data_IF_833374762652
#
_entry.id   IF_833374762652
#
_cell.length_a   1.000
_cell.length_b   1.000
_cell.length_c   1.000
_cell.angle_alpha   90.00
_cell.angle_beta   90.00
_cell.angle_gamma   90.00
#
_symmetry.space_group_name_H-M   'P 1'
#
loop_
_entity.id
_entity.type
_entity.pdbx_description
1 polymer ?
#
# COMPACT_ATOMS: atom_id res chain seq x y z
N UNK A 1 -21.75 -33.18 -20.71
CA UNK A 1 -21.66 -33.76 -19.21
C UNK A 1 -20.95 -33.16 -18.20
N UNK A 2 -19.61 -32.72 -18.04
CA UNK A 2 -19.12 -32.21 -16.84
C UNK A 2 -19.33 -31.10 -16.41
N UNK A 3 -20.03 -30.26 -16.97
CA UNK A 3 -20.27 -28.52 -16.60
C UNK A 3 -21.52 -29.01 -16.10
N UNK A 4 -22.35 -29.70 -16.38
CA UNK A 4 -23.87 -30.07 -15.83
C UNK A 4 -23.80 -30.62 -14.64
N UNK A 5 -22.81 -31.53 -14.16
CA UNK A 5 -22.30 -32.63 -13.23
C UNK A 5 -21.49 -31.54 -12.29
N UNK A 6 -20.47 -30.51 -12.31
CA UNK A 6 -20.59 -29.37 -11.68
C UNK A 6 -21.64 -28.59 -11.39
N UNK A 7 -22.21 -27.93 -12.10
CA UNK A 7 -23.61 -26.81 -11.76
C UNK A 7 -24.75 -27.36 -10.65
N UNK A 8 -24.83 -29.03 -10.59
CA UNK A 8 -25.67 -29.69 -10.23
C UNK A 8 -25.13 -29.70 -9.00
N UNK A 9 -23.72 -30.00 -8.25
CA UNK A 9 -23.23 -30.53 -7.11
C UNK A 9 -22.95 -29.03 -6.61
N UNK A 10 -22.67 -27.73 -7.38
CA UNK A 10 -22.73 -26.58 -6.83
C UNK A 10 -24.21 -26.12 -6.17
N UNK A 11 -25.41 -26.08 -6.93
CA UNK A 11 -26.51 -26.04 -6.29
C UNK A 11 -27.04 -26.77 -5.28
N UNK A 12 -26.51 -28.10 -5.06
CA UNK A 12 -26.77 -28.87 -4.07
C UNK A 12 -25.55 -28.41 -2.80
N UNK A 13 -24.81 -27.92 -2.98
CA UNK A 13 -23.73 -27.04 -2.12
C UNK A 13 -24.41 -25.79 -1.78
N UNK A 14 -25.27 -25.25 -2.41
CA UNK A 14 -25.93 -24.12 -2.11
C UNK A 14 -26.72 -23.82 -1.71
N UNK A 15 -27.68 -25.38 -2.16
CA UNK A 15 -29.35 -25.71 -0.99
C UNK A 15 -28.77 -25.81 0.40
N UNK A 16 -28.05 -26.69 0.82
CA UNK A 16 -27.66 -27.06 1.83
C UNK A 16 -27.24 -25.83 2.51
N UNK A 17 -26.69 -24.37 2.61
CA UNK A 17 -26.55 -23.38 3.44
C UNK A 17 -27.79 -23.24 4.16
N UNK A 18 -27.89 -22.43 5.29
CA UNK A 18 -29.30 -22.51 5.86
C UNK A 18 -30.16 -21.05 4.84
N UNK A 19 -31.55 -21.28 4.66
CA UNK A 19 -32.08 -19.97 4.00
C UNK A 19 -31.60 -18.52 4.15
N UNK A 20 -31.98 -18.26 5.36
CA UNK A 20 -31.45 -16.92 6.36
C UNK A 20 -29.97 -16.63 5.57
N UNK A 21 -28.85 -17.08 5.86
CA UNK A 21 -27.53 -17.22 5.38
C UNK A 21 -27.26 -16.83 3.57
N UNK A 22 -28.10 -17.57 3.08
CA UNK A 22 -28.38 -17.81 1.19
C UNK A 22 -28.94 -16.01 1.11
N UNK A 23 -30.05 -15.53 1.90
CA UNK A 23 -30.86 -14.60 1.24
C UNK A 23 -29.96 -13.47 2.01
N UNK A 24 -29.35 -13.60 3.26
CA UNK A 24 -28.13 -12.66 3.49
C UNK A 24 -26.66 -12.58 2.39
N UNK A 25 -26.22 -13.40 2.04
CA UNK A 25 -25.81 -13.51 1.48
C UNK A 25 -25.93 -12.68 -0.48
N UNK A 26 -27.56 -12.41 -0.76
CA UNK A 26 -27.81 -12.08 -2.10
C UNK A 26 -27.76 -10.27 -1.77
N UNK A 27 -28.85 -9.96 -0.15
CA UNK A 27 -28.71 -8.75 0.27
C UNK A 27 -26.77 -8.10 0.28
N UNK A 28 -25.97 -8.87 1.15
CA UNK A 28 -24.65 -8.59 1.13
C UNK A 28 -24.42 -7.84 -0.58
N UNK A 29 -24.08 -8.68 -1.39
CA UNK A 29 -23.77 -8.76 -2.47
C UNK A 29 -24.80 -7.59 -3.20
N UNK A 30 -25.85 -7.29 -3.02
CA UNK A 30 -26.94 -6.21 -4.29
C UNK A 30 -26.43 -4.99 -3.22
N UNK A 31 -26.69 -4.86 -1.97
CA UNK A 31 -25.87 -3.60 -1.10
C UNK A 31 -24.80 -3.08 -1.58
N UNK A 32 -23.49 -3.63 -1.56
CA UNK A 32 -22.07 -3.46 -2.38
C UNK A 32 -22.23 -3.10 -3.52
N UNK A 33 -23.10 -2.90 -4.50
CA UNK A 33 -23.57 -3.06 -6.08
C UNK A 33 -22.63 -1.00 -6.16
N UNK A 34 -23.27 -0.65 -5.29
CA UNK A 34 -22.88 0.70 -4.85
C UNK A 34 -21.24 0.90 -5.53
N UNK A 35 -20.85 0.46 -4.53
CA UNK A 35 -19.16 0.41 -4.12
C UNK A 35 -18.74 -0.52 -5.23
N UNK A 36 -18.81 -1.16 -6.55
CA UNK A 36 -18.19 -1.84 -7.35
C UNK A 36 -17.53 -0.54 -8.14
N UNK A 37 -18.10 0.37 -8.59
CA UNK A 37 -17.25 1.39 -9.32
C UNK A 37 -16.09 1.78 -8.92
N UNK A 38 -16.06 2.60 -7.62
CA UNK A 38 -14.76 3.06 -7.03
C UNK A 38 -13.82 1.74 -6.74
N UNK A 39 -14.33 0.76 -6.34
CA UNK A 39 -13.38 -0.60 -6.65
C UNK A 39 -12.74 -0.66 -7.92
N UNK A 40 -13.29 -1.18 -9.09
CA UNK A 40 -13.13 -0.84 -10.31
C UNK A 40 -12.09 -0.08 -10.87
N UNK A 41 -12.24 1.00 -10.26
CA UNK A 41 -11.02 1.86 -11.02
C UNK A 41 -9.95 2.04 -9.90
N UNK A 42 -10.01 1.19 -8.89
CA UNK A 42 -8.88 1.15 -7.94
C UNK A 42 -7.70 0.49 -8.35
N UNK A 43 -8.70 -0.82 -8.63
CA UNK A 43 -8.37 -2.42 -8.85
C UNK A 43 -7.85 -2.08 -10.31
N UNK A 44 -7.98 -1.26 -11.42
CA UNK A 44 -7.25 -0.95 -12.81
C UNK A 44 -6.48 -0.10 -12.45
N UNK A 45 -5.85 1.18 -11.79
CA UNK A 45 -4.86 1.49 -11.40
C UNK A 45 -4.14 0.59 -10.68
N UNK A 46 -4.17 0.04 -9.88
CA UNK A 46 -3.31 -1.11 -9.31
C UNK A 46 -2.65 -2.14 -10.35
N UNK A 47 -3.09 -2.36 -11.08
CA UNK A 47 -3.10 -3.31 -11.86
C UNK A 47 -2.01 -2.96 -13.69
N UNK A 48 -2.67 -1.75 -13.44
CA UNK A 48 -1.89 -0.71 -14.33
C UNK A 48 -0.15 -0.38 -14.10
N UNK A 49 -0.16 -0.03 -12.75
CA UNK A 49 0.87 0.01 -11.80
C UNK A 49 1.73 -1.27 -11.29
N UNK A 50 1.32 -1.64 -11.54
CA UNK A 50 1.80 -3.57 -11.22
C UNK A 50 2.50 -3.64 -12.46
N UNK A 51 1.89 -3.85 -14.08
CA UNK A 51 2.46 -4.13 -14.99
C UNK A 51 3.47 -3.01 -15.55
N UNK A 52 3.61 -1.62 -15.09
CA UNK A 52 4.62 -0.62 -15.44
C UNK A 52 5.78 -0.22 -14.22
N UNK A 53 6.23 -1.86 -13.58
CA UNK A 53 7.16 -2.18 -11.93
C UNK A 53 7.99 -3.11 -12.81
N UNK A 54 8.81 -3.11 -11.92
CA UNK A 54 10.09 -4.13 -12.04
C UNK A 54 9.19 -5.95 -11.81
N UNK A 55 7.65 -6.12 -12.12
CA UNK A 55 7.40 -7.26 -12.08
C UNK A 55 6.62 -7.51 -13.38
N UNK A 56 7.02 -8.82 -13.78
CA UNK A 56 6.64 -9.74 -14.78
C UNK A 56 4.74 -9.63 -14.83
N UNK A 57 4.50 -10.01 -15.68
CA UNK A 57 3.03 -10.37 -15.86
C UNK A 57 2.78 -11.22 -14.66
N UNK A 58 3.08 -12.65 -15.00
CA UNK A 58 2.70 -13.68 -13.95
C UNK A 58 2.96 -13.09 -12.73
N UNK A 59 4.09 -12.52 -12.28
CA UNK A 59 4.36 -12.01 -11.02
C UNK A 59 3.27 -10.75 -10.60
N UNK A 60 2.54 -10.01 -11.45
CA UNK A 60 1.68 -9.22 -11.42
C UNK A 60 0.57 -10.04 -10.95
N UNK A 61 -0.18 -10.68 -11.90
CA UNK A 61 -1.15 -12.08 -11.57
C UNK A 61 -0.85 -12.60 -10.08
N UNK A 62 0.06 -13.20 -10.15
CA UNK A 62 0.32 -13.77 -8.84
C UNK A 62 0.04 -12.82 -7.67
N UNK A 63 0.92 -11.49 -7.57
CA UNK A 63 0.27 -10.55 -6.22
C UNK A 63 -1.19 -10.20 -6.36
N UNK A 64 -1.68 -9.95 -7.35
CA UNK A 64 -3.03 -9.65 -6.99
C UNK A 64 -3.64 -10.77 -6.22
N UNK A 65 -3.89 -11.88 -6.83
CA UNK A 65 -4.66 -12.83 -6.66
C UNK A 65 -4.43 -13.34 -4.48
N UNK A 66 -2.54 -13.31 -4.84
CA UNK A 66 -2.22 -14.03 -3.26
C UNK A 66 -2.64 -12.63 -2.41
N UNK A 67 -2.61 -11.54 -2.74
CA UNK A 67 -1.73 -10.15 -1.61
C UNK A 67 -3.21 -9.80 -1.19
N UNK A 68 -4.08 -9.00 -2.27
CA UNK A 68 -5.28 -8.35 -2.18
C UNK A 68 -5.45 -7.83 -1.42
N UNK A 69 -3.90 -6.81 -1.40
CA UNK A 69 -4.10 -5.86 -0.74
C UNK A 69 -3.32 -4.39 -1.44
N UNK A 70 -4.31 -3.91 -2.25
CA UNK A 70 -4.35 -2.41 -3.12
C UNK A 70 -3.25 -1.57 -2.61
N UNK A 71 -3.26 -1.17 -1.46
CA UNK A 71 -2.48 -0.07 -0.89
C UNK A 71 -1.05 -0.28 -0.77
N UNK A 72 -1.12 -1.79 -0.06
CA UNK A 72 0.16 -2.37 0.33
C UNK A 72 0.90 -2.61 -1.03
N UNK A 73 0.23 -2.78 -1.97
CA UNK A 73 0.80 -3.03 -3.58
C UNK A 73 1.31 -2.28 -4.08
N UNK A 74 0.46 -1.03 -4.27
CA UNK A 74 1.17 0.68 -4.47
C UNK A 74 2.44 1.06 -3.70
N UNK A 75 2.37 0.65 -2.47
CA UNK A 75 3.39 1.15 -1.57
C UNK A 75 4.57 0.79 -1.49
N UNK A 76 4.74 -0.87 -2.02
CA UNK A 76 5.78 -1.33 -2.12
C UNK A 76 6.59 -1.27 -3.46
N UNK A 77 5.74 -1.07 -4.76
CA UNK A 77 6.56 -0.89 -5.93
C UNK A 77 7.25 0.31 -6.25
N UNK A 78 7.72 0.78 -5.62
CA UNK A 78 8.67 1.95 -5.25
C UNK A 78 9.88 1.28 -5.04
N UNK A 79 9.77 0.36 -3.97
CA UNK A 79 10.78 0.13 -3.05
C UNK A 79 11.36 -0.86 -4.01
N UNK A 80 10.51 -2.27 -4.36
CA UNK A 80 10.78 -3.32 -5.05
C UNK A 80 11.71 -2.49 -6.22
N UNK A 81 11.18 -1.13 -6.99
CA UNK A 81 12.49 -0.65 -7.84
C UNK A 81 13.40 -0.16 -7.72
N UNK A 82 13.29 0.12 -6.73
CA UNK A 82 14.62 0.68 -6.26
C UNK A 82 15.78 -0.98 -5.39
N UNK A 83 15.46 -1.72 -5.12
CA UNK A 83 16.28 -2.49 -4.98
C UNK A 83 16.41 -2.63 -3.48
N UNK A 84 15.44 -2.15 -2.83
CA UNK A 84 15.58 -2.09 -1.35
C UNK A 84 14.92 -3.98 -1.22
N UNK A 85 15.84 -3.97 0.31
CA UNK A 85 15.62 -4.99 0.34
C UNK A 85 14.30 -5.96 1.00
N UNK A 86 14.03 -7.16 0.64
CA UNK A 86 12.50 -8.01 1.34
C UNK A 86 11.87 -7.43 2.38
N UNK A 87 13.10 -7.56 3.70
CA UNK A 87 12.26 -7.09 4.49
C UNK A 87 12.11 -5.53 4.99
N UNK A 88 12.55 -4.98 4.36
CA UNK A 88 12.24 -3.26 3.98
C UNK A 88 10.97 -3.09 3.35
N UNK A 89 10.32 -3.91 2.07
CA UNK A 89 9.31 -3.81 1.62
C UNK A 89 8.38 -4.55 2.75
N UNK A 90 8.73 -5.63 3.11
CA UNK A 90 7.66 -6.34 4.13
C UNK A 90 7.18 -5.47 5.08
N UNK A 91 8.18 -5.05 5.88
CA UNK A 91 8.02 -3.63 7.04
C UNK A 91 6.71 -2.47 6.23
N UNK A 92 7.30 -2.25 5.14
CA UNK A 92 6.22 -0.98 4.40
C UNK A 92 4.84 -1.88 4.69
N UNK A 93 5.08 -3.36 3.76
CA UNK A 93 3.68 -3.61 3.66
C UNK A 93 2.89 -3.96 4.71
N UNK A 94 3.84 -4.14 5.84
CA UNK A 94 3.14 -4.83 7.33
C UNK A 94 2.19 -3.38 8.14
N UNK A 95 3.32 -2.27 7.89
CA UNK A 95 3.18 -0.55 8.26
C UNK A 95 1.75 -0.41 7.43
N UNK A 96 1.88 -0.54 6.37
CA UNK A 96 0.38 -0.21 5.53
C UNK A 96 -1.19 -0.59 5.97
N UNK A 97 -1.06 -2.37 6.37
CA UNK A 97 -1.63 -2.86 6.48
C UNK A 97 -2.46 -3.15 7.84
N UNK A 98 -1.73 -1.97 9.35
CA UNK A 98 -1.74 -2.14 10.35
C UNK A 98 -3.56 -2.01 10.60
N UNK A 99 -3.96 -1.37 9.42
CA UNK A 99 -5.23 -0.73 9.85
C UNK A 99 -6.46 -1.91 9.92
N UNK A 100 -6.03 -3.10 9.48
CA UNK A 100 -6.74 -4.35 9.51
C UNK A 100 -6.63 -5.09 10.79
N UNK A 101 -5.74 -4.88 11.58
CA UNK A 101 -5.71 -4.97 12.79
C UNK A 101 -6.69 -4.64 13.58
N UNK A 102 -7.53 -3.42 13.56
CA UNK A 102 -8.66 -2.66 14.00
C UNK A 102 -9.89 -3.49 13.48
N UNK A 103 -10.17 -3.45 12.25
CA UNK A 103 -10.99 -4.33 11.62
C UNK A 103 -11.26 -5.88 12.01
N UNK A 104 -9.83 -6.26 12.44
CA UNK A 104 -9.87 -7.57 12.64
C UNK A 104 -10.44 -7.58 14.28
N UNK A 105 -10.24 -7.30 14.93
CA UNK A 105 -10.88 -6.93 16.35
C UNK A 105 -12.30 -6.44 16.30
N UNK A 106 -12.44 -5.83 15.18
CA UNK A 106 -14.19 -5.65 14.94
C UNK A 106 -15.09 -6.51 14.48
N UNK A 107 -14.43 -7.43 13.90
CA UNK A 107 -14.92 -8.65 13.10
C UNK A 107 -15.24 -9.59 14.38
N UNK A 108 -13.84 -10.15 15.34
CA UNK A 108 -13.85 -10.66 16.28
C UNK A 108 -15.39 -10.75 17.24
N UNK A 109 -16.06 -9.77 17.88
CA UNK A 109 -16.70 -10.27 18.08
C UNK A 109 -18.32 -10.43 17.79
N UNK A 110 -18.17 -10.70 16.57
CA UNK A 110 -19.36 -11.36 15.55
C UNK A 110 -18.92 -12.58 15.39
N UNK A 111 -17.40 -13.11 14.89
CA UNK A 111 -16.90 -14.48 14.26
C UNK A 111 -16.24 -15.32 15.45
N UNK A 112 -16.11 -14.37 16.67
CA UNK A 112 -15.18 -15.62 17.38
C UNK A 112 -15.76 -17.01 17.65
N UNK A 113 -16.93 -17.47 17.36
CA UNK A 113 -17.60 -18.69 17.49
C UNK A 113 -17.01 -19.72 16.70
N UNK A 114 -16.90 -19.03 15.70
CA UNK A 114 -16.31 -20.42 14.46
C UNK A 114 -15.24 -20.65 14.63
N UNK A 115 -15.33 -22.29 13.55
CA UNK A 115 -13.46 -22.73 13.72
C UNK A 115 -12.84 -22.22 12.96
N UNK A 116 -11.50 -21.89 13.32
CA UNK A 116 -10.23 -21.17 13.08
C UNK A 116 -10.23 -21.05 11.52
N UNK A 117 -9.71 -21.86 10.72
CA UNK A 117 -10.10 -21.62 9.58
C UNK A 117 -11.41 -20.98 8.94
N UNK A 118 -12.04 -20.80 9.47
CA UNK A 118 -13.27 -19.88 8.98
C UNK A 118 -13.07 -18.44 9.30
N UNK A 119 -12.54 -18.22 10.31
CA UNK A 119 -12.26 -17.34 11.06
C UNK A 119 -11.04 -16.41 10.27
N UNK A 120 -9.80 -17.50 9.90
CA UNK A 120 -8.96 -17.27 8.93
C UNK A 120 -9.40 -16.63 7.45
N UNK A 121 -10.32 -17.08 6.49
CA UNK A 121 -10.42 -17.05 5.77
C UNK A 121 -11.51 -15.87 5.72
N UNK A 122 -12.58 -15.47 5.91
CA UNK A 122 -13.51 -14.54 6.94
C UNK A 122 -12.42 -12.99 7.22
N UNK A 123 -11.40 -13.17 7.92
CA UNK A 123 -10.10 -12.22 7.90
C UNK A 123 -9.46 -11.68 6.67
N UNK A 124 -9.17 -12.82 6.34
CA UNK A 124 -8.28 -12.43 4.35
C UNK A 124 -9.22 -12.14 3.49
N UNK A 125 -10.42 -12.02 3.46
CA UNK A 125 -11.76 -11.29 3.01
C UNK A 125 -12.29 -9.93 3.32
N UNK A 126 -11.37 -9.69 4.54
CA UNK A 126 -12.21 -8.46 4.89
C UNK A 126 -11.14 -7.41 4.82
N UNK A 127 -12.01 -6.35 3.64
CA UNK A 127 -11.55 -5.19 3.04
C UNK A 127 -12.13 -4.22 3.67
N UNK A 128 -11.81 -3.11 3.33
CA UNK A 128 -11.70 -1.90 4.23
C UNK A 128 -13.25 -1.45 4.06
N UNK A 129 -14.12 -1.58 2.60
CA UNK A 129 -15.48 -1.11 2.55
C UNK A 129 -16.28 -2.14 3.01
N UNK A 130 -16.32 -3.30 2.72
CA UNK A 130 -16.51 -4.56 3.56
C UNK A 130 -16.97 -4.57 4.74
N UNK A 131 -15.65 -4.23 5.44
CA UNK A 131 -16.06 -4.37 7.12
C UNK A 131 -16.86 -3.09 7.21
N UNK A 132 -16.49 -1.49 6.75
CA UNK A 132 -17.47 -0.39 7.53
C UNK A 132 -18.85 -0.94 6.59
N UNK A 133 -19.33 -1.32 5.71
CA UNK A 133 -20.54 -1.25 5.55
C UNK A 133 -21.19 -2.15 6.27
N UNK A 134 -20.46 -3.15 6.55
CA UNK A 134 -20.61 -4.44 7.84
C UNK A 134 -21.03 -3.71 9.17
N UNK A 135 -20.09 -3.11 9.64
CA UNK A 135 -20.00 -2.62 10.68
C UNK A 135 -21.23 -1.72 11.07
N UNK A 136 -21.61 -1.25 10.14
CA UNK A 136 -22.93 0.42 10.17
C UNK A 136 -24.24 -0.80 10.35
N UNK A 137 -24.02 -1.62 9.15
CA UNK A 137 -25.56 -2.91 9.43
C UNK A 137 -25.12 -3.26 10.82
N UNK A 138 -23.96 -4.42 11.24
CA UNK A 138 -24.42 -4.76 12.40
C UNK A 138 -23.29 -3.90 13.42
N UNK A 139 -23.76 -3.13 14.35
CA UNK A 139 -23.08 -2.31 15.05
C UNK A 139 -22.63 -2.87 16.65
N UNK A 140 -23.29 -3.84 17.26
CA UNK A 140 -23.70 -4.72 18.29
C UNK A 140 -22.94 -6.29 18.03
N UNK A 141 -22.15 -7.02 19.02
CA UNK A 141 -22.54 -8.17 19.40
C UNK A 141 -23.83 -8.98 19.24
N UNK A 142 -23.89 -9.84 18.74
CA UNK A 142 -25.05 -10.50 19.09
C UNK A 142 -25.06 -11.33 17.74
N UNK A 143 -25.56 -12.84 18.01
CA UNK A 143 -25.81 -14.05 16.74
C UNK A 143 -26.99 -12.99 15.72
N UNK A 144 -26.74 -13.20 14.64
CA UNK A 144 -27.82 -13.00 13.92
C UNK A 144 -28.05 -13.81 12.76
N UNK A 145 -29.12 -14.38 12.05
CA UNK A 145 -29.14 -15.32 11.40
C UNK A 145 -29.21 -14.18 9.50
N UNK A 146 -28.38 -15.25 8.77
CA UNK A 146 -28.07 -14.12 7.82
C UNK A 146 -26.92 -13.55 7.65
N UNK A 147 -26.39 -13.29 9.32
CA UNK A 147 -25.22 -12.20 9.10
C UNK A 147 -24.08 -12.87 8.51
N UNK A 148 -23.35 -14.01 8.50
CA UNK A 148 -22.22 -15.11 7.89
C UNK A 148 -22.27 -14.35 6.27
N UNK A 149 -23.51 -14.84 5.81
CA UNK A 149 -24.06 -14.67 4.45
C UNK A 149 -23.57 -13.40 4.23
N UNK A 150 -24.27 -12.43 4.31
CA UNK A 150 -24.09 -11.08 4.18
C UNK A 150 -22.88 -10.28 4.44
N UNK A 151 -21.91 -10.67 5.26
CA UNK A 151 -20.34 -10.77 4.83
C UNK A 151 -19.81 -11.06 3.41
N UNK A 152 -20.09 -12.52 3.68
CA UNK A 152 -19.38 -13.00 2.63
C UNK A 152 -20.16 -12.60 1.05
N UNK A 153 -21.31 -12.10 1.05
CA UNK A 153 -22.04 -11.56 -0.02
C UNK A 153 -21.36 -10.26 -0.61
N UNK A 154 -21.07 -9.15 0.39
CA UNK A 154 -19.68 -8.18 0.10
C UNK A 154 -18.77 -8.40 0.04
N UNK A 155 -18.21 -9.33 1.02
CA UNK A 155 -16.46 -9.61 0.48
C UNK A 155 -15.76 -10.33 -0.80
N UNK A 156 -17.31 -11.39 -1.17
CA UNK A 156 -17.00 -12.09 -2.64
C UNK A 156 -17.43 -11.13 -3.83
N UNK A 157 -18.10 -10.07 -3.95
CA UNK A 157 -18.54 -9.28 -4.78
C UNK A 157 -17.30 -8.15 -4.55
N UNK A 158 -17.03 -7.65 -3.84
CA UNK A 158 -15.25 -6.62 -3.26
C UNK A 158 -14.65 -7.39 -4.23
N UNK A 159 -13.87 -8.97 -3.93
CA UNK A 159 -12.81 -9.94 -4.02
C UNK A 159 -13.03 -9.86 -5.81
N UNK A 160 -14.15 -10.15 -6.46
CA UNK A 160 -14.39 -10.45 -7.86
C UNK A 160 -14.43 -9.09 -8.41
N UNK A 161 -14.85 -7.88 -8.16
CA UNK A 161 -14.69 -6.61 -8.71
C UNK A 161 -13.01 -6.26 -8.83
N UNK A 162 -12.66 -6.22 -7.72
CA UNK A 162 -11.14 -6.83 -7.56
C UNK A 162 -10.14 -7.31 -8.52
N UNK A 163 -10.82 -8.30 -8.88
CA UNK A 163 -9.56 -9.14 -9.65
C UNK A 163 -9.83 -8.78 -11.04
N UNK A 164 -10.92 -9.10 -11.35
CA UNK A 164 -11.49 -8.80 -12.59
C UNK A 164 -11.07 -7.70 -13.06
N UNK A 165 -10.76 -6.08 -12.34
CA UNK A 165 -10.80 -4.82 -12.57
C UNK A 165 -9.02 -4.86 -12.36
N UNK A 166 -8.19 -5.47 -11.85
CA UNK A 166 -6.70 -5.57 -11.51
C UNK A 166 -6.29 -6.43 -12.63
N UNK A 167 -6.24 -7.24 -12.92
CA UNK A 167 -6.23 -8.61 -14.26
C UNK A 167 -6.71 -7.78 -15.42
N UNK A 168 -7.42 -6.91 -15.51
CA UNK A 168 -7.95 -6.04 -16.46
C UNK A 168 -6.79 -5.04 -17.19
N UNK A 169 -6.26 -4.65 -15.70
CA UNK A 169 -4.98 -3.48 -15.65
C UNK A 169 -3.68 -3.81 -15.75
N UNK A 170 -3.26 -5.16 -15.61
CA UNK A 170 -2.05 -5.37 -15.73
C UNK A 170 -2.11 -6.13 -17.46
N UNK A 171 -3.34 -6.77 -17.73
CA UNK A 171 -2.92 -6.93 -19.36
C UNK A 171 -3.22 -5.97 -20.71
N UNK A 172 -4.01 -4.84 -19.87
CA UNK A 172 -4.52 -3.79 -20.93
C UNK A 172 -3.45 -3.22 -20.35
N UNK A 173 -2.34 -3.06 -19.70
CA UNK A 173 -1.05 -1.75 -19.39
C UNK A 173 -0.50 -1.43 -20.87
N UNK A 174 -0.61 -2.14 -21.64
CA UNK A 174 0.12 -2.24 -23.34
C UNK A 174 -0.39 -1.20 -24.06
N UNK A 175 -1.79 -1.13 -23.52
CA UNK A 175 -2.81 -0.13 -24.30
C UNK A 175 -2.10 1.28 -23.66
N UNK A 176 -1.91 1.45 -23.05
CA UNK A 176 -0.99 3.22 -22.11
C UNK A 176 0.36 3.14 -22.50
N UNK A 177 0.65 4.21 -23.23
CA UNK A 177 2.39 4.44 -23.57
C UNK A 177 2.85 4.95 -22.56
N UNK A 178 4.02 4.57 -22.63
CA UNK A 178 5.20 4.93 -21.61
C UNK A 178 5.35 6.37 -21.34
N UNK A 179 4.80 7.32 -22.15
CA UNK A 179 5.16 8.28 -22.25
C UNK A 179 4.16 9.10 -21.77
N UNK A 180 3.16 8.46 -21.25
CA UNK A 180 1.79 9.25 -20.09
C UNK A 180 2.48 9.01 -18.85
N UNK A 181 3.67 8.62 -18.62
CA UNK A 181 4.16 8.49 -16.87
C UNK A 181 3.16 8.02 -15.80
N UNK A 182 2.64 6.58 -16.38
CA UNK A 182 1.40 6.03 -15.12
C UNK A 182 2.14 5.82 -13.95
N UNK A 183 3.22 5.28 -13.61
CA UNK A 183 4.21 5.02 -12.16
C UNK A 183 3.82 6.16 -11.99
N UNK A 184 3.60 7.40 -12.21
CA UNK A 184 2.60 8.81 -11.13
C UNK A 184 1.14 8.46 -10.78
N UNK A 185 0.62 7.98 -11.39
CA UNK A 185 -0.53 7.61 -11.68
C UNK A 185 -0.99 6.82 -10.30
N UNK A 186 0.15 5.87 -9.90
CA UNK A 186 -0.40 4.81 -8.45
C UNK A 186 0.10 5.61 -7.47
N UNK A 187 1.14 6.73 -7.65
CA UNK A 187 1.22 7.24 -6.27
C UNK A 187 0.07 8.51 -6.09
N UNK A 188 -0.71 9.09 -7.30
CA UNK A 188 -1.93 9.80 -7.37
C UNK A 188 -2.80 9.13 -6.63
N UNK A 189 -3.11 7.72 -6.54
CA UNK A 189 -3.75 6.85 -6.44
C UNK A 189 -3.90 6.46 -4.63
N UNK A 190 -2.70 6.55 -3.83
CA UNK A 190 -2.42 6.88 -2.60
C UNK A 190 -2.81 7.82 -1.93
N UNK A 191 -3.13 8.83 -3.13
CA UNK A 191 -3.65 10.62 -1.80
C UNK A 191 -5.05 10.41 -1.29
N UNK A 192 -5.91 9.81 -2.31
CA UNK A 192 -7.06 9.37 -1.62
C UNK A 192 -7.45 8.34 -0.21
N UNK A 193 -6.52 7.37 -0.16
CA UNK A 193 -6.21 6.66 0.47
C UNK A 193 -5.95 7.43 1.99
N UNK A 194 -4.68 8.49 1.47
CA UNK A 194 -4.13 9.39 2.63
C UNK A 194 -5.15 10.20 3.32
N UNK A 195 -5.94 10.83 2.57
CA UNK A 195 -6.86 12.09 2.55
C UNK A 195 -8.11 11.61 3.24
N UNK A 196 -8.59 10.17 3.41
CA UNK A 196 -9.32 9.40 3.82
C UNK A 196 -9.40 9.20 5.60
N UNK A 197 -7.97 9.15 5.35
CA UNK A 197 -8.11 8.46 6.61
C UNK A 197 -7.48 10.01 7.98
N UNK A 198 -7.26 10.46 7.06
CA UNK A 198 -6.95 11.71 8.23
C UNK A 198 -8.44 12.44 8.41
N UNK A 199 -8.77 12.08 9.59
CA UNK A 199 -9.84 12.53 10.54
C UNK A 199 -9.70 13.30 11.66
N UNK A 200 -8.71 13.44 12.48
CA UNK A 200 -8.39 14.51 13.55
C UNK A 200 -7.29 15.02 12.84
N UNK A 201 -6.75 16.05 13.84
CA UNK A 201 -6.08 17.14 13.93
C UNK A 201 -4.46 16.01 14.26
N UNK A 202 -5.09 15.39 15.64
CA UNK A 202 -3.67 14.50 15.76
C UNK A 202 -3.12 13.20 14.48
N UNK A 203 -4.00 13.43 13.60
CA UNK A 203 -4.23 12.52 12.07
C UNK A 203 -2.86 13.18 11.31
N UNK A 204 -3.26 14.50 11.20
CA UNK A 204 -2.97 15.43 10.61
C UNK A 204 -1.22 16.06 10.64
N UNK A 205 -1.44 16.25 12.06
CA UNK A 205 0.07 16.10 12.68
C UNK A 205 1.00 14.88 12.43
N UNK A 206 0.58 13.64 12.40
CA UNK A 206 1.19 12.22 12.34
C UNK A 206 1.72 12.50 10.87
N UNK A 207 0.74 12.79 9.90
CA UNK A 207 1.17 13.03 8.51
C UNK A 207 2.16 13.85 8.17
N UNK A 208 2.27 15.03 8.87
CA UNK A 208 2.97 15.89 8.68
C UNK A 208 4.61 15.92 9.36
N UNK A 209 4.79 15.44 10.20
CA UNK A 209 6.13 14.60 11.09
C UNK A 209 6.47 13.78 10.60
N UNK A 210 5.86 12.61 9.89
CA UNK A 210 6.23 11.83 9.16
C UNK A 210 6.86 11.94 7.36
N UNK A 211 5.75 12.89 6.83
CA UNK A 211 6.22 13.51 5.54
C UNK A 211 7.55 14.63 5.90
N UNK A 212 7.85 14.97 7.13
CA UNK A 212 9.06 15.91 6.94
C UNK A 212 9.99 14.75 7.31
N UNK A 213 9.76 13.54 7.93
CA UNK A 213 11.26 12.71 8.83
C UNK A 213 11.25 12.21 7.17
N UNK A 214 10.58 12.17 6.26
CA UNK A 214 10.81 11.20 4.90
C UNK A 214 11.65 12.25 4.10
N UNK A 215 11.26 13.36 3.84
CA UNK A 215 12.08 14.33 3.45
C UNK A 215 13.82 14.39 3.82
N UNK A 216 13.91 14.92 5.37
CA UNK A 216 15.14 14.52 5.86
C UNK A 216 15.89 13.25 5.73
N UNK A 217 14.98 11.91 6.11
CA UNK A 217 15.75 10.63 5.84
C UNK A 217 16.35 11.06 4.07
N UNK A 218 15.26 11.27 2.79
CA UNK A 218 15.64 11.47 1.78
C UNK A 218 16.82 12.40 1.28
N UNK A 219 16.47 13.38 2.06
CA UNK A 219 18.12 14.39 2.16
C UNK A 219 19.56 13.89 2.62
N UNK A 220 19.23 12.95 3.40
CA UNK A 220 20.64 12.17 4.67
C UNK A 220 20.98 11.26 3.72
N UNK A 221 20.38 10.77 2.77
CA UNK A 221 20.37 9.52 2.06
C UNK A 221 21.28 10.01 0.22
N UNK A 222 21.10 10.99 -0.16
CA UNK A 222 21.71 11.81 -1.16
C UNK A 222 22.96 12.03 -1.11
N UNK A 223 24.05 11.62 -1.50
CA UNK A 223 25.28 11.95 -0.58
C UNK A 223 25.72 13.38 -0.98
N UNK A 224 26.08 14.16 -0.77
CA UNK A 224 26.86 15.32 -1.28
C UNK A 224 27.70 15.01 -2.21
N UNK A 225 27.51 15.22 -3.92
CA UNK A 225 28.39 15.17 -4.71
C UNK A 225 29.76 16.65 -4.01
N UNK A 226 30.56 15.97 -4.00
CA UNK A 226 31.78 16.51 -3.96
C UNK A 226 32.36 18.11 -4.66
N UNK A 227 31.34 18.79 -3.83
CA UNK A 227 31.22 20.00 -4.54
C UNK A 227 32.70 20.71 -4.20
N UNK A 228 33.44 20.81 -5.72
CA UNK A 228 34.69 21.75 -5.80
C UNK A 228 35.77 21.90 -5.20
N UNK A 229 36.35 22.01 -3.65
CA UNK A 229 36.71 22.90 -2.98
C UNK A 229 38.31 23.31 -4.08
N UNK A 230 37.78 23.51 -4.83
CA UNK A 230 39.16 24.61 -5.84
C UNK A 230 38.42 26.13 -5.23
N UNK A 231 38.34 26.66 -4.69
CA UNK A 231 37.91 28.17 -4.57
C UNK A 231 38.44 28.67 -3.55
N UNK A 232 39.74 28.81 -3.02
CA UNK A 232 39.86 29.97 -2.87
C UNK A 232 41.17 29.22 -1.43
N UNK A 233 42.56 29.11 -1.47
CA UNK A 233 43.69 29.73 -0.64
C UNK A 233 45.08 29.23 -0.96
N UNK A 234 45.17 30.23 -2.02
CA UNK A 234 46.34 30.57 -2.21
C UNK A 234 46.67 31.93 -1.26
N UNK A 235 47.85 31.75 -0.28
CA UNK A 235 47.83 32.40 0.57
C UNK A 235 49.35 31.81 1.42
N UNK A 236 50.46 32.35 0.67
CA UNK A 236 51.81 32.04 0.93
C UNK A 236 51.85 31.52 2.46
N UNK A 237 53.18 30.37 2.14
CA UNK A 237 54.90 30.66 2.77
C UNK A 237 55.27 29.64 2.65
N UNK A 238 56.49 29.22 2.54
CA UNK A 238 57.38 28.31 2.20
C UNK A 238 58.57 27.69 3.46
N UNK A 239 58.42 26.71 3.49
CA UNK A 239 60.14 25.76 4.18
C UNK A 239 60.00 25.56 5.74
N UNK A 240 60.07 24.31 6.04
CA UNK A 240 60.76 23.85 6.90
C UNK A 240 60.44 22.40 7.14
N UNK A 241 61.56 21.47 7.01
CA UNK A 241 61.81 19.96 7.57
C UNK A 241 61.91 19.89 8.88
N UNK A 242 60.69 18.86 9.19
CA UNK A 242 61.42 17.79 9.62
C UNK A 242 60.57 16.89 10.50
N UNK A 243 61.11 15.53 10.71
CA UNK A 243 60.68 14.43 11.12
C UNK A 243 60.54 14.40 12.27
N UNK A 244 59.94 13.34 12.91
CA UNK A 244 60.10 13.15 14.13
C UNK A 244 58.99 11.69 14.43
N UNK A 245 59.76 10.50 14.64
CA UNK A 245 58.75 9.42 14.84
C UNK A 245 58.29 9.43 15.98
N UNK A 246 56.93 8.84 16.54
CA UNK A 246 56.36 8.09 17.78
C UNK A 246 55.07 7.68 17.68
N UNK A 247 55.33 6.15 18.39
CA UNK A 247 54.31 5.14 18.09
C UNK A 247 53.24 5.13 18.59
N UNK A 248 51.60 5.11 18.91
CA UNK A 248 50.50 4.53 19.59
C UNK A 248 49.58 4.07 18.48
N UNK A 249 49.10 2.88 18.73
CA UNK A 249 48.09 2.37 19.44
C UNK A 249 46.56 2.82 19.18
N UNK A 250 46.10 1.86 18.61
CA UNK A 250 44.81 0.93 18.82
C UNK A 250 43.66 2.27 18.90
N UNK A 251 42.80 1.80 17.66
CA UNK A 251 41.24 2.00 17.75
C UNK A 251 40.94 0.59 16.79
N UNK A 252 39.79 -0.43 17.34
CA UNK A 252 39.36 -1.17 16.94
C UNK A 252 38.37 -1.23 15.68
N UNK A 253 39.09 -1.78 14.35
CA UNK A 253 38.14 -2.15 13.46
C UNK A 253 36.67 -3.04 13.62
N UNK A 254 35.95 -2.45 14.72
CA UNK A 254 33.97 -3.40 14.96
C UNK A 254 33.51 -2.69 13.96
N UNK A 255 33.35 -3.11 12.95
CA UNK A 255 31.32 -3.49 13.05
C UNK A 255 30.61 -2.30 12.48
N UNK A 256 30.88 -1.27 11.13
CA UNK A 256 29.79 -0.78 10.90
C UNK A 256 30.02 -1.23 9.56
N UNK A 257 28.84 -2.47 9.69
CA UNK A 257 28.63 -3.42 8.63
C UNK A 257 27.95 -2.70 7.28
N UNK A 258 28.62 -2.23 6.54
CA UNK A 258 28.23 -1.35 5.53
C UNK A 258 27.12 -2.65 5.16
N UNK A 259 25.65 -1.97 5.01
CA UNK A 259 24.50 -2.37 4.03
C UNK A 259 25.70 -1.78 2.76
N UNK A 260 25.95 -2.98 2.23
CA UNK A 260 26.31 -2.31 0.86
C UNK A 260 25.06 -2.61 -0.02
N UNK A 261 24.50 -1.74 -0.28
CA UNK A 261 23.50 -1.33 -1.77
C UNK A 261 24.16 -1.60 -2.65
N UNK A 262 24.44 -3.31 -2.67
CA UNK A 262 24.39 -3.83 -3.71
C UNK A 262 23.55 -3.43 -4.78
N UNK A 263 23.10 -2.51 -5.73
CA UNK A 263 22.44 -2.80 -6.46
C UNK A 263 22.42 -3.88 -7.57
N UNK A 264 22.47 -4.97 -7.21
CA UNK A 264 22.09 -6.62 -7.99
C UNK A 264 20.22 -6.03 -8.55
N UNK A 265 19.94 -6.71 -9.67
CA UNK A 265 18.73 -6.62 -10.61
C UNK A 265 18.13 -7.57 -9.27
N UNK A 266 17.18 -7.13 -9.04
CA UNK A 266 16.04 -7.94 -8.33
C UNK A 266 15.76 -9.02 -8.56
N UNK A 267 16.15 -10.10 -7.72
CA UNK A 267 15.95 -11.17 -8.06
C UNK A 267 14.92 -12.07 -8.24
N UNK A 268 14.64 -12.65 -9.58
CA UNK A 268 13.14 -13.07 -9.76
C UNK A 268 12.40 -13.84 -8.38
N UNK A 269 13.54 -14.74 -7.60
CA UNK A 269 13.02 -15.12 -6.41
C UNK A 269 12.94 -14.28 -5.45
N UNK A 270 13.49 -12.69 -5.20
CA UNK A 270 13.31 -11.85 -4.20
C UNK A 270 11.94 -11.09 -4.22
N UNK A 271 11.39 -11.49 -5.30
CA UNK A 271 10.18 -11.17 -5.91
C UNK A 271 9.14 -11.55 -5.17
N UNK A 272 9.17 -12.72 -5.87
CA UNK A 272 8.51 -14.05 -5.40
C UNK A 272 7.97 -14.08 -3.81
N UNK A 273 9.31 -14.44 -2.98
CA UNK A 273 9.87 -13.84 -1.41
C UNK A 273 8.93 -12.69 -1.33
N UNK A 274 8.87 -12.04 -1.86
CA UNK A 274 7.75 -10.60 -1.28
C UNK A 274 6.66 -10.64 -1.33
N UNK A 275 6.06 -11.57 -2.55
CA UNK A 275 4.79 -11.93 -2.99
C UNK A 275 4.28 -12.23 -1.83
N UNK A 276 4.97 -13.92 -1.50
CA UNK A 276 4.60 -15.04 -0.38
C UNK A 276 4.32 -14.24 0.92
N UNK A 277 5.49 -13.20 1.64
CA UNK A 277 5.58 -12.67 2.75
C UNK A 277 4.51 -11.31 2.59
N UNK A 278 4.41 -10.68 1.65
CA UNK A 278 3.32 -9.76 1.55
C UNK A 278 2.07 -10.60 2.17
N UNK A 279 2.02 -12.08 1.57
CA UNK A 279 0.32 -12.96 1.40
C UNK A 279 0.38 -13.45 3.21
N UNK A 280 1.09 -13.30 3.75
CA UNK A 280 1.26 -13.69 5.13
C UNK A 280 0.82 -12.48 6.04
N UNK A 281 1.85 -11.09 5.46
CA UNK A 281 1.66 -9.92 6.35
C UNK A 281 0.17 -9.22 6.10
N UNK A 282 -0.47 -9.82 5.14
CA UNK A 282 -2.00 -9.44 4.84
C UNK A 282 -2.83 -10.36 5.64
N UNK A 283 -2.78 -12.03 5.93
CA UNK A 283 -3.27 -12.91 6.27
C UNK A 283 -3.52 -12.39 7.77
N UNK A 284 -1.88 -12.54 8.08
CA UNK A 284 -1.90 -11.73 9.77
C UNK A 284 -2.37 -10.56 10.53
N UNK A 285 -2.56 -9.43 9.55
CA UNK A 285 -2.93 -8.59 10.07
C UNK A 285 -4.64 -8.67 9.74
N UNK A 286 -4.87 -9.22 8.70
CA UNK A 286 -6.83 -8.81 8.75
C UNK A 286 -7.07 -10.34 9.89
N UNK A 287 -6.50 -10.88 9.67
CA UNK A 287 -7.23 -12.18 10.43
C UNK A 287 -6.56 -11.97 12.25
N UNK A 288 -5.64 -11.17 12.44
CA UNK A 288 -5.07 -11.56 13.87
C UNK A 288 -5.83 -11.49 15.57
N UNK A 289 -7.01 -10.78 15.31
CA UNK A 289 -7.89 -10.90 16.07
C UNK A 289 -8.64 -12.31 16.42
N UNK A 290 -9.23 -12.00 15.22
CA UNK A 290 -9.63 -14.05 14.58
C UNK A 290 -9.35 -15.05 14.84
N UNK A 291 -7.88 -14.88 14.59
CA UNK A 291 -6.88 -16.10 15.16
C UNK A 291 -6.91 -16.12 16.31
N UNK A 292 -6.92 -15.19 17.78
CA UNK A 292 -6.35 -15.04 18.78
C UNK A 292 -7.33 -15.14 19.59
N UNK A 293 -8.40 -15.01 19.51
CA UNK A 293 -9.42 -15.05 19.91
C UNK A 293 -9.54 -13.79 21.18
N UNK A 294 -10.60 -14.18 21.96
CA UNK A 294 -10.34 -13.72 23.57
C UNK A 294 -8.97 -12.75 24.05
N UNK A 295 -8.49 -13.81 23.67
CA UNK A 295 -6.65 -13.62 24.42
C UNK A 295 -6.00 -12.30 24.24
N UNK A 296 -6.44 -11.68 23.26
CA UNK A 296 -5.53 -10.75 22.56
C UNK A 296 -6.61 -9.29 22.98
N UNK A 297 -7.11 -8.35 24.25
CA UNK A 297 -7.26 -7.42 24.21
C UNK A 297 -6.28 -5.89 23.86
N UNK A 298 -6.39 -5.58 23.01
CA UNK A 298 -5.15 -4.23 22.23
C UNK A 298 -5.55 -3.04 23.98
N UNK A 299 -4.13 -3.06 24.84
CA UNK A 299 -4.07 -1.90 25.35
C UNK A 299 -4.65 -0.40 24.59
N UNK A 300 -6.05 0.15 25.26
CA UNK A 300 -6.34 1.70 24.57
C UNK A 300 -5.03 2.49 23.81
N UNK A 301 -4.00 2.76 24.33
CA UNK A 301 -2.37 3.15 24.02
C UNK A 301 -2.59 2.42 22.56
N UNK A 302 -2.37 1.29 22.23
CA UNK A 302 -2.35 0.89 21.09
C UNK A 302 -3.16 0.84 19.92
N UNK A 303 -3.97 0.63 20.78
CA UNK A 303 -5.66 1.07 19.30
C UNK A 303 -5.08 2.94 18.92
N UNK A 304 -4.80 3.40 19.72
CA UNK A 304 -4.88 4.55 19.56
C UNK A 304 -3.58 5.33 18.64
N UNK A 305 -2.81 4.52 18.75
CA UNK A 305 -1.61 4.75 17.81
C UNK A 305 -1.59 4.24 16.56
N UNK A 306 -1.70 2.78 16.35
CA UNK A 306 -2.60 2.01 15.09
C UNK A 306 -3.41 2.92 14.10
N UNK A 307 -4.39 4.03 15.06
CA UNK A 307 -5.00 4.56 14.32
C UNK A 307 -4.26 5.88 13.21
N UNK A 308 -3.15 5.93 13.53
CA UNK A 308 -2.47 7.09 12.74
C UNK A 308 -1.69 6.30 12.26
N UNK A 309 -0.84 5.18 12.12
CA UNK A 309 0.00 4.67 11.28
C UNK A 309 0.11 4.38 9.65
N UNK A 310 -1.35 4.42 9.23
CA UNK A 310 -1.60 3.97 8.27
C UNK A 310 -1.35 5.38 7.12
N UNK A 311 -2.36 5.99 7.67
CA UNK A 311 -1.76 8.07 7.20
C UNK A 311 -0.27 8.40 7.15
N UNK A 312 0.32 8.23 7.64
CA UNK A 312 2.10 8.65 8.42
C UNK A 312 2.56 7.52 7.26
N UNK A 313 2.51 6.39 6.82
CA UNK A 313 3.22 6.31 6.13
C UNK A 313 2.93 6.32 4.78
N UNK A 314 1.76 6.14 4.10
CA UNK A 314 1.20 6.72 2.98
C UNK A 314 1.78 8.32 2.41
N UNK A 315 1.94 9.06 3.61
CA UNK A 315 2.15 10.27 3.59
C UNK A 315 4.00 10.60 3.45
N UNK A 316 4.56 9.31 4.08
CA UNK A 316 5.79 9.09 4.36
C UNK A 316 6.75 8.31 2.58
N UNK A 317 5.51 8.03 1.78
CA UNK A 317 5.97 7.25 0.58
C UNK A 317 5.15 8.14 -0.59
N UNK A 318 3.95 8.74 -0.32
CA UNK A 318 3.68 9.88 -1.53
C UNK A 318 4.70 11.19 -2.20
N UNK A 319 5.22 11.43 -0.61
CA UNK A 319 5.54 13.17 -0.72
C UNK A 319 6.66 13.15 -1.46
N UNK A 320 8.02 12.26 -0.71
CA UNK A 320 8.80 11.80 -1.53
C UNK A 320 8.60 11.39 -3.25
N UNK A 321 8.15 10.94 -3.07
CA UNK A 321 7.84 11.03 -4.83
C UNK A 321 7.40 11.59 -5.59
N UNK A 322 6.62 12.69 -4.87
CA UNK A 322 5.84 14.14 -5.86
C UNK A 322 7.31 15.25 -5.67
N UNK A 323 8.09 14.88 -5.08
CA UNK A 323 9.43 15.62 -4.76
C UNK A 323 10.64 15.10 -5.66
N UNK A 324 10.30 14.07 -5.96
CA UNK A 324 11.63 13.36 -6.74
C UNK A 324 11.40 14.16 -8.18
N UNK A 325 12.14 14.66 -8.85
CA UNK A 325 12.37 15.26 -9.94
C UNK A 325 13.73 14.98 -11.05
N UNK A 326 13.98 14.35 -11.83
CA UNK A 326 15.71 14.83 -12.55
C UNK A 326 16.53 13.81 -11.73
N UNK A 327 16.32 13.03 -10.91
CA UNK A 327 17.22 12.70 -10.10
C UNK A 327 17.63 13.37 -8.76
N UNK A 328 17.08 14.02 -8.50
CA UNK A 328 17.07 15.01 -7.28
C UNK A 328 15.99 15.62 -6.34
N UNK A 329 15.84 16.35 -5.19
CA UNK A 329 15.29 16.96 -4.72
C UNK A 329 14.60 18.19 -5.36
N UNK A 330 13.58 18.21 -5.90
CA UNK A 330 12.95 19.34 -6.34
C UNK A 330 11.63 20.08 -6.33
N UNK A 331 11.50 21.04 -5.58
CA UNK A 331 10.41 21.71 -4.52
C UNK A 331 10.23 22.81 -5.35
N UNK A 332 10.51 23.29 -6.21
CA UNK A 332 10.06 24.13 -7.57
C UNK A 332 8.58 23.63 -7.94
N UNK A 333 8.06 25.44 -8.44
CA UNK A 333 6.79 25.37 -9.10
C UNK A 333 6.53 24.77 -10.21
N UNK A 334 7.88 24.59 -10.76
CA UNK A 334 8.12 23.96 -12.34
C UNK A 334 7.81 22.40 -12.43
N UNK A 335 7.82 21.85 -11.34
CA UNK A 335 8.31 20.53 -10.82
C UNK A 335 6.79 19.91 -10.97
N UNK A 336 6.53 19.10 -12.45
CA UNK A 336 5.07 18.40 -13.23
C UNK A 336 4.68 17.64 -12.17
N UNK A 337 5.48 16.87 -11.27
CA UNK A 337 4.82 15.92 -10.27
C UNK A 337 4.20 16.47 -8.84
N UNK A 338 4.69 17.32 -9.10
CA UNK A 338 4.36 18.11 -7.17
C UNK A 338 3.10 18.97 -8.15
N UNK A 339 3.40 19.77 -8.90
CA UNK A 339 1.89 20.34 -9.49
C UNK A 339 0.55 19.13 -9.29
N UNK A 340 1.01 17.88 -10.30
CA UNK A 340 0.07 17.12 -10.44
C UNK A 340 -0.40 16.64 -9.27
N UNK A 341 0.36 16.15 -8.08
CA UNK A 341 -0.18 15.99 -6.90
C UNK A 341 -0.98 16.97 -6.21
N UNK A 342 -0.74 17.88 -6.27
CA UNK A 342 -1.47 19.39 -5.93
C UNK A 342 -2.41 19.39 -6.13
N UNK A 343 -2.91 19.56 -7.70
CA UNK A 343 -4.35 19.16 -8.10
C UNK A 343 -5.04 18.49 -7.95
N UNK A 344 -4.45 17.13 -8.48
CA UNK A 344 -5.15 16.01 -7.31
C UNK A 344 -5.71 16.08 -6.34
N UNK A 345 -4.44 16.60 -5.11
CA UNK A 345 -5.42 16.63 -3.83
C UNK A 345 -6.46 17.45 -3.97
N UNK A 346 -6.19 18.87 -4.32
CA UNK A 346 -7.51 19.60 -4.38
C UNK A 346 -8.88 19.28 -5.35
N UNK A 347 -8.79 18.99 -6.04
CA UNK A 347 -9.56 18.10 -6.76
C UNK A 347 -10.39 17.04 -6.03
N UNK A 348 -9.46 15.87 -5.21
CA UNK A 348 -10.18 15.62 -4.08
C UNK A 348 -10.84 15.58 -3.40
N UNK A 349 -10.21 16.38 -2.58
CA UNK A 349 -10.66 17.01 -1.77
C UNK A 349 -12.20 17.98 -1.78
N UNK A 350 -12.43 18.76 -2.91
CA UNK A 350 -13.86 19.22 -3.25
C UNK A 350 -14.50 17.64 -3.66
N UNK A 351 -14.12 17.29 -4.52
CA UNK A 351 -15.20 16.33 -5.24
C UNK A 351 -15.51 14.73 -4.46
N UNK A 352 -14.27 14.59 -3.54
CA UNK A 352 -14.27 13.24 -3.57
C UNK A 352 -14.02 12.19 -4.79
N UNK A 353 -14.30 12.39 -5.68
CA UNK A 353 -14.35 11.38 -7.14
C UNK A 353 -12.94 11.03 -7.41
N UNK A 354 -12.56 10.10 -7.24
CA UNK A 354 -10.90 9.35 -7.06
C UNK A 354 -10.53 9.18 -8.26
N UNK A 355 -11.72 8.70 -9.22
CA UNK A 355 -10.80 8.76 -11.09
C UNK A 355 -10.81 9.75 -11.20
N UNK A 356 -11.73 11.14 -10.89
CA UNK A 356 -11.56 12.49 -11.47
C UNK A 356 -10.42 12.81 -11.41
N UNK A 357 -10.23 12.85 -9.54
CA UNK A 357 -8.48 13.21 -9.40
C UNK A 357 -7.45 12.51 -10.19
N UNK A 358 -7.34 11.50 -10.32
CA UNK A 358 -6.26 10.91 -11.37
C UNK A 358 -6.19 11.14 -12.72
N UNK A 359 -7.46 11.63 -13.13
CA UNK A 359 -7.43 12.03 -14.29
C UNK A 359 -6.82 13.88 -14.40
N UNK A 360 -7.43 14.33 -13.65
CA UNK A 360 -6.82 15.81 -13.02
C UNK A 360 -5.51 16.07 -13.11
N UNK A 361 -4.75 14.83 -12.33
CA UNK A 361 -3.46 15.09 -11.80
C UNK A 361 -3.00 14.63 -13.23
N UNK A 362 -3.27 13.35 -14.12
CA UNK A 362 -1.97 13.15 -14.84
C UNK A 362 -2.44 14.44 -16.13
N UNK A 363 -3.48 15.15 -16.10
CA UNK A 363 -3.76 15.63 -17.09
C UNK A 363 -2.96 17.31 -16.71
N UNK A 364 -2.29 17.58 -16.12
CA UNK A 364 -1.94 18.83 -15.22
C UNK A 364 -0.30 18.06 -15.37
N UNK A 365 0.01 16.98 -14.81
CA UNK A 365 1.48 16.46 -15.16
C UNK A 365 1.78 16.49 -17.03
N UNK A 366 0.53 15.74 -17.94
CA UNK A 366 1.07 16.03 -19.22
C UNK A 366 1.22 17.28 -19.54
N UNK A 367 0.60 18.41 -19.45
CA UNK A 367 0.42 19.66 -19.99
C UNK A 367 1.90 20.34 -19.45
N UNK A 368 2.33 19.78 -18.15
CA UNK A 368 3.47 20.75 -17.68
C UNK A 368 4.43 19.89 -18.17
N UNK A 369 4.64 18.62 -18.56
CA UNK A 369 5.83 18.36 -19.49
C UNK A 369 6.15 18.61 -20.43
N UNK A 370 5.22 18.88 -21.14
CA UNK A 370 5.04 18.76 -22.43
C UNK A 370 5.05 20.34 -22.39
N UNK A 371 5.15 21.27 -22.00
CA UNK A 371 4.97 23.05 -22.27
C UNK A 371 6.50 23.53 -21.42
N UNK A 372 7.08 22.60 -20.27
CA UNK A 372 7.98 23.35 -19.83
C UNK A 372 9.60 21.93 -20.02
#
# INVERSE_FOLDING_TARGET
MALARWGAALQRRWQAIDPAERAGFVAGARFYVGSLPPVFAWGLVTGVAMSKSVLTIPQAIGMTLLVYAGSSQLAVLPLMAAGLPVWTVLLTAFIVNVRFIIFSAGLMQHFSHLPFGRRVLIGFFNGDLPFVLFSQRYPGPGPERGKEGYLWGMALANWTIWQVSSLLGIVGASLFPDAWGLALAGTLALIPVMVSTIRSRATLMAVAVAAVLALVALQAAVPAEPGDRRGGRDGGRPGRRRSHRSPAMAAPRRAAGAVRAEGGAVSTLDIWLTIFGMTIVTIVTRALFLMVGDRLTLPMRVQHALRFAPAAALAAIVLPDLLWNHGGFDASWTNPRLMAGIAATAFYVATRRMLGMICVGMGVYTVLRLWG
#
